data_IF_791974690541
#
_entry.id   IF_791974690541
#
_cell.length_a   1.000
_cell.length_b   1.000
_cell.length_c   1.000
_cell.angle_alpha   90.00
_cell.angle_beta   90.00
_cell.angle_gamma   90.00
#
_symmetry.space_group_name_H-M   'P 1'
#
loop_
_entity.id
_entity.type
_entity.pdbx_description
1 polymer ?
#
# COMPACT_ATOMS: atom_id res chain seq x y z
N UNK A 1 -72.04 -2.27 11.43
CA UNK A 1 -70.72 -0.97 11.42
C UNK A 1 -69.68 -2.14 12.20
N UNK A 2 -69.36 -3.69 12.19
CA UNK A 2 -68.01 -4.28 12.71
C UNK A 2 -67.54 -4.83 11.75
N UNK A 3 -66.55 -4.44 11.26
CA UNK A 3 -65.94 -5.19 10.75
C UNK A 3 -64.29 -4.54 9.48
N UNK A 4 -64.86 -3.23 9.96
CA UNK A 4 -63.50 -2.47 9.39
C UNK A 4 -62.11 -2.33 10.28
N UNK A 5 -61.84 -2.96 11.37
CA UNK A 5 -60.85 -2.53 12.30
C UNK A 5 -59.99 -3.83 12.56
N UNK A 6 -60.16 -4.75 11.80
CA UNK A 6 -59.47 -5.90 12.02
C UNK A 6 -58.34 -6.06 10.07
N UNK A 7 -58.36 -4.66 9.56
CA UNK A 7 -57.47 -4.86 8.37
C UNK A 7 -56.04 -4.12 8.57
N UNK A 8 -56.27 -2.84 9.40
CA UNK A 8 -55.03 -2.00 9.70
C UNK A 8 -53.95 -2.83 10.97
N UNK A 9 -54.31 -4.11 11.56
CA UNK A 9 -53.62 -4.70 12.31
C UNK A 9 -52.19 -5.24 11.39
N UNK A 10 -52.25 -6.03 10.36
CA UNK A 10 -51.46 -5.95 9.65
C UNK A 10 -50.27 -5.62 8.43
N UNK A 11 -50.96 -4.20 8.64
CA UNK A 11 -49.93 -3.34 7.57
C UNK A 11 -49.38 -2.50 8.84
N UNK A 12 -49.66 -2.35 9.71
CA UNK A 12 -48.36 -2.05 11.03
C UNK A 12 -47.38 -2.95 11.05
N UNK A 13 -47.37 -4.29 11.31
CA UNK A 13 -46.54 -5.50 11.16
C UNK A 13 -45.56 -5.50 10.27
N UNK A 14 -45.91 -4.89 8.87
CA UNK A 14 -44.96 -4.59 7.46
C UNK A 14 -43.71 -3.72 7.94
N UNK A 15 -43.39 -2.72 8.42
CA UNK A 15 -42.92 -1.79 8.88
C UNK A 15 -41.29 -1.91 9.99
N UNK A 16 -41.64 -2.86 10.23
CA UNK A 16 -39.95 -3.17 11.39
C UNK A 16 -39.06 -4.01 10.11
N UNK A 17 -39.32 -4.21 9.19
CA UNK A 17 -38.38 -5.18 8.74
C UNK A 17 -37.33 -4.31 7.63
N UNK A 18 -36.47 -3.29 7.92
CA UNK A 18 -36.01 -2.27 7.81
C UNK A 18 -34.65 -1.91 8.34
N UNK A 19 -34.36 -3.00 9.06
CA UNK A 19 -32.66 -2.64 9.57
C UNK A 19 -32.18 -2.94 8.64
N UNK A 20 -31.70 -2.13 7.60
CA UNK A 20 -30.22 -2.29 6.92
C UNK A 20 -28.99 -2.31 8.14
N UNK A 21 -28.57 -3.56 8.19
CA UNK A 21 -27.05 -3.85 9.11
C UNK A 21 -25.88 -3.09 8.67
N UNK A 22 -26.09 -1.47 7.80
CA UNK A 22 -25.21 -0.94 7.49
C UNK A 22 -23.99 -1.36 8.40
N UNK A 23 -23.29 -2.01 8.01
CA UNK A 23 -21.80 -2.35 8.45
C UNK A 23 -21.19 -0.87 9.02
N UNK A 24 -20.95 -0.72 10.41
CA UNK A 24 -20.40 0.20 11.18
C UNK A 24 -18.64 0.23 10.36
N UNK A 25 -18.40 1.56 10.60
CA UNK A 25 -16.47 2.09 10.42
C UNK A 25 -15.64 0.88 11.09
N UNK A 26 -16.53 0.64 12.51
CA UNK A 26 -15.63 0.08 13.11
C UNK A 26 -15.52 -1.32 13.05
N UNK A 27 -16.43 -2.09 12.29
CA UNK A 27 -16.84 -3.16 11.85
C UNK A 27 -15.61 -3.34 10.77
N UNK A 28 -16.04 -2.58 9.68
CA UNK A 28 -15.08 -3.03 8.84
C UNK A 28 -13.53 -2.59 8.75
N UNK A 29 -13.07 -1.95 10.25
CA UNK A 29 -11.83 -1.87 10.27
C UNK A 29 -11.23 -3.34 11.22
N UNK A 30 -12.51 -4.01 12.03
CA UNK A 30 -11.94 -5.58 12.14
C UNK A 30 -12.07 -6.05 11.29
N UNK A 31 -12.77 -6.21 9.94
CA UNK A 31 -12.80 -7.31 9.18
C UNK A 31 -11.38 -7.21 8.55
N UNK A 32 -10.94 -5.58 8.27
CA UNK A 32 -9.23 -5.38 7.41
C UNK A 32 -8.69 -5.90 8.25
N UNK A 33 -8.26 -5.77 9.32
CA UNK A 33 -7.36 -6.11 10.62
C UNK A 33 -7.42 -7.91 10.52
N UNK A 34 -8.30 -8.53 10.21
CA UNK A 34 -8.76 -9.70 10.36
C UNK A 34 -8.37 -10.64 8.66
N UNK A 35 -8.29 -9.59 7.87
CA UNK A 35 -7.68 -9.99 6.66
C UNK A 35 -6.52 -10.26 6.89
N UNK A 36 -5.76 -8.64 7.10
CA UNK A 36 -4.12 -8.48 7.42
C UNK A 36 -3.81 -9.81 8.01
N UNK A 37 -4.40 -10.19 8.97
CA UNK A 37 -4.01 -11.24 9.88
C UNK A 37 -4.00 -12.96 9.18
N UNK A 38 -4.90 -12.91 8.34
CA UNK A 38 -4.87 -13.95 7.45
C UNK A 38 -4.46 -14.09 6.71
N UNK A 39 -3.69 -12.78 5.80
CA UNK A 39 -3.24 -13.21 4.82
C UNK A 39 -1.61 -13.56 5.30
N UNK A 40 -1.21 -12.37 6.30
CA UNK A 40 0.04 -12.85 6.98
C UNK A 40 0.58 -14.15 7.19
N UNK A 41 -0.84 -14.94 7.90
CA UNK A 41 -0.69 -16.17 8.01
C UNK A 41 -0.38 -17.40 6.49
N UNK A 42 -1.31 -17.22 6.21
CA UNK A 42 -1.90 -17.79 4.14
C UNK A 42 -0.14 -17.55 3.69
N UNK A 43 0.27 -16.68 3.79
CA UNK A 43 1.78 -16.40 3.16
C UNK A 43 2.74 -16.57 3.57
N UNK A 44 2.87 -17.27 4.79
CA UNK A 44 3.62 -17.69 5.67
C UNK A 44 4.44 -16.35 6.10
N UNK A 45 3.88 -15.34 6.32
CA UNK A 45 5.17 -14.20 6.44
C UNK A 45 5.19 -14.09 8.45
N UNK A 46 6.82 -13.93 8.46
CA UNK A 46 7.49 -13.90 9.47
C UNK A 46 8.22 -12.45 9.85
N UNK A 47 6.73 -11.87 10.65
CA UNK A 47 6.83 -10.33 10.87
C UNK A 47 8.40 -10.55 12.20
N UNK A 48 9.17 -9.50 12.40
CA UNK A 48 10.02 -9.05 12.96
C UNK A 48 9.71 -7.91 13.93
N UNK A 49 10.50 -7.70 14.28
CA UNK A 49 10.23 -6.34 15.27
C UNK A 49 11.04 -4.76 14.35
N UNK A 50 10.80 -3.86 15.03
CA UNK A 50 11.52 -2.61 14.27
C UNK A 50 13.14 -3.27 14.73
N UNK A 51 12.78 -3.08 15.93
CA UNK A 51 14.43 -3.36 16.45
C UNK A 51 15.20 -4.30 15.78
N UNK A 52 14.73 -5.61 15.87
CA UNK A 52 15.21 -6.54 15.16
C UNK A 52 15.95 -6.06 13.58
N UNK A 53 15.05 -5.56 12.96
CA UNK A 53 15.03 -4.88 11.43
C UNK A 53 16.03 -3.95 11.63
N UNK A 54 16.50 -2.80 12.60
CA UNK A 54 17.49 -2.00 13.12
C UNK A 54 18.63 -2.55 13.28
N UNK A 55 18.28 -3.75 13.92
CA UNK A 55 19.96 -4.34 14.70
C UNK A 55 20.11 -5.44 13.48
N UNK A 56 19.43 -5.55 11.81
CA UNK A 56 19.63 -6.27 10.96
C UNK A 56 20.18 -5.30 9.97
N UNK A 57 20.88 -4.03 10.01
CA UNK A 57 21.61 -3.20 9.37
C UNK A 57 19.86 -2.35 8.25
N UNK A 58 18.61 -2.72 8.74
CA UNK A 58 17.65 -2.25 8.29
C UNK A 58 17.47 -3.16 6.95
N UNK A 59 17.62 -4.53 7.20
CA UNK A 59 17.47 -5.25 5.70
C UNK A 59 15.86 -6.37 6.74
N UNK A 60 15.19 -6.93 5.31
CA UNK A 60 14.69 -8.11 5.56
C UNK A 60 15.31 -9.69 5.41
N UNK A 61 15.15 -10.64 5.78
CA UNK A 61 15.36 -11.80 4.57
C UNK A 61 14.29 -12.33 4.01
N UNK A 62 14.66 -12.40 2.69
CA UNK A 62 13.67 -12.65 1.94
C UNK A 62 13.05 -14.02 1.92
N UNK A 63 14.61 -15.39 2.04
CA UNK A 63 14.29 -16.66 2.22
C UNK A 63 13.22 -17.12 3.55
N UNK A 64 13.26 -16.20 4.23
CA UNK A 64 12.38 -16.35 5.87
C UNK A 64 11.52 -15.71 5.25
N UNK A 65 11.17 -15.12 4.72
CA UNK A 65 9.48 -14.18 4.02
C UNK A 65 9.57 -13.06 5.22
N UNK A 66 10.43 -12.42 5.82
CA UNK A 66 10.54 -11.54 6.73
C UNK A 66 9.57 -10.17 6.46
N UNK A 67 8.95 -9.67 7.35
CA UNK A 67 8.18 -8.36 7.13
C UNK A 67 8.16 -8.04 8.21
N UNK A 68 8.69 -6.33 8.48
CA UNK A 68 8.91 -5.44 9.65
C UNK A 68 7.71 -4.59 9.49
N UNK A 69 6.96 -4.52 10.52
CA UNK A 69 5.48 -3.36 10.76
C UNK A 69 6.23 -2.11 11.07
N UNK A 70 5.67 -0.82 10.25
CA UNK A 70 6.31 0.51 10.36
C UNK A 70 5.17 1.10 10.34
N UNK A 71 4.34 2.02 11.33
CA UNK A 71 3.62 2.78 11.55
C UNK A 71 1.86 2.38 10.70
N UNK A 72 1.89 0.88 10.67
CA UNK A 72 0.88 -0.23 10.81
C UNK A 72 0.68 -1.10 9.17
N UNK A 73 1.98 -0.34 8.29
CA UNK A 73 2.47 -0.95 7.29
C UNK A 73 3.52 -1.95 7.51
N UNK A 74 3.23 -3.35 6.91
CA UNK A 74 4.01 -4.74 6.76
C UNK A 74 4.69 -4.30 5.66
N UNK A 75 6.20 -4.33 5.10
CA UNK A 75 7.55 -3.91 4.72
C UNK A 75 8.26 -5.12 4.38
N UNK A 76 8.63 -5.99 3.16
CA UNK A 76 9.22 -6.49 2.90
C UNK A 76 10.32 -5.59 2.00
N UNK A 77 11.76 -5.72 2.13
CA UNK A 77 12.46 -5.51 1.15
C UNK A 77 13.34 -6.26 0.49
N UNK A 78 12.89 -6.85 -0.62
CA UNK A 78 12.83 -7.54 -1.70
C UNK A 78 14.55 -7.58 -1.90
N UNK A 79 14.77 -5.98 -2.49
CA UNK A 79 16.15 -5.79 -2.86
C UNK A 79 16.68 -4.65 -2.70
N UNK A 80 17.83 -4.25 -2.09
CA UNK A 80 17.97 -3.02 -1.99
C UNK A 80 19.95 -2.88 -2.40
N UNK A 81 19.80 -1.54 -3.39
CA UNK A 81 21.23 -1.94 -3.89
C UNK A 81 22.06 -0.62 -3.17
N UNK A 82 22.31 -0.84 -1.72
CA UNK A 82 23.05 -0.67 -1.48
C UNK A 82 24.39 -0.53 -1.45
N UNK A 83 24.77 -1.81 -1.98
CA UNK A 83 26.23 -1.60 -2.56
C UNK A 83 26.37 -1.76 -3.25
N UNK A 84 25.78 -0.93 -4.41
CA UNK A 84 25.53 -0.95 -6.09
C UNK A 84 26.63 0.09 -6.28
N UNK A 85 27.69 0.44 -6.80
CA UNK A 85 28.15 1.61 -7.26
C UNK A 85 27.43 2.72 -7.83
N UNK A 86 27.71 3.73 -7.10
CA UNK A 86 26.85 5.36 -7.20
C UNK A 86 25.54 5.11 -6.84
N UNK A 87 24.93 3.94 -6.40
CA UNK A 87 23.46 3.67 -5.44
C UNK A 87 23.28 5.14 -4.14
N UNK A 88 22.59 5.27 -4.04
CA UNK A 88 22.35 6.70 -2.88
C UNK A 88 20.76 6.62 -2.56
N UNK A 89 20.88 7.19 -1.56
CA UNK A 89 19.64 7.87 -0.99
C UNK A 89 18.89 9.16 -1.42
N UNK A 90 17.96 9.13 -0.91
CA UNK A 90 16.87 10.84 -1.71
C UNK A 90 17.36 11.69 -0.32
N UNK A 91 18.20 12.54 -0.89
CA UNK A 91 19.30 13.78 0.03
C UNK A 91 18.01 14.81 0.68
N UNK A 92 18.58 15.47 1.51
CA UNK A 92 17.41 16.34 2.20
C UNK A 92 17.11 17.69 1.71
N UNK A 93 16.10 18.15 0.58
CA UNK A 93 15.61 18.96 0.27
C UNK A 93 15.61 18.99 -1.72
N UNK A 94 15.57 17.32 -1.69
CA UNK A 94 16.06 16.70 -3.15
C UNK A 94 14.67 16.41 -3.43
N UNK A 95 13.94 16.41 -4.59
CA UNK A 95 12.77 15.86 -5.34
C UNK A 95 13.40 14.70 -6.73
N UNK A 96 13.57 13.51 -6.25
CA UNK A 96 13.96 12.68 -6.98
C UNK A 96 12.70 11.89 -7.86
N UNK A 97 13.03 12.36 -9.27
CA UNK A 97 11.65 11.79 -10.49
C UNK A 97 12.02 10.19 -10.18
N UNK A 98 11.18 9.83 -10.44
CA UNK A 98 10.84 7.81 -10.29
C UNK A 98 9.67 7.33 -11.38
N UNK A 99 10.38 6.44 -11.88
CA UNK A 99 9.34 5.14 -12.70
C UNK A 99 8.79 4.05 -11.49
N UNK A 100 7.79 3.95 -11.42
CA UNK A 100 7.39 2.64 -10.67
C UNK A 100 7.03 1.50 -11.42
N UNK A 101 7.37 0.35 -11.55
CA UNK A 101 6.47 -1.31 -11.86
C UNK A 101 5.85 -1.55 -10.72
N UNK A 102 4.50 -1.76 -10.72
CA UNK A 102 4.01 -2.29 -9.74
C UNK A 102 2.74 -3.24 -10.10
N UNK A 103 2.32 -4.18 -8.76
CA UNK A 103 0.95 -4.73 -8.58
C UNK A 103 0.07 -4.72 -7.38
N UNK A 104 -1.05 -4.06 -8.01
CA UNK A 104 -1.86 -4.05 -6.55
C UNK A 104 -3.06 -4.81 -6.26
N UNK A 105 -3.42 -5.56 -5.36
CA UNK A 105 -4.00 -6.66 -4.67
C UNK A 105 -4.71 -6.17 -3.88
N UNK A 106 -6.08 -6.32 -3.60
CA UNK A 106 -7.40 -6.55 -2.48
C UNK A 106 -6.61 -7.80 -1.55
N UNK A 107 -6.18 -7.42 -0.44
CA UNK A 107 -6.46 -8.50 0.41
C UNK A 107 -7.62 -9.56 1.10
N UNK A 108 -8.51 -8.50 1.18
CA UNK A 108 -9.86 -8.69 1.74
C UNK A 108 -10.68 -9.52 -0.01
N UNK A 109 -11.09 -9.21 -0.96
CA UNK A 109 -11.45 -10.03 -1.89
C UNK A 109 -10.56 -11.25 -2.62
N UNK A 110 -9.37 -11.24 -2.64
CA UNK A 110 -8.09 -11.97 -2.98
C UNK A 110 -8.23 -11.60 -4.46
N UNK A 111 -8.62 -10.05 -5.25
CA UNK A 111 -8.32 -10.00 -6.61
C UNK A 111 -7.06 -8.62 -6.73
N UNK A 112 -6.83 -8.96 -7.81
CA UNK A 112 -6.05 -7.96 -8.74
C UNK A 112 -6.78 -6.79 -8.64
N UNK A 113 -6.13 -5.52 -8.30
CA UNK A 113 -6.86 -4.43 -8.48
C UNK A 113 -6.34 -3.56 -10.03
N UNK A 114 -5.03 -3.36 -10.03
CA UNK A 114 -4.42 -2.70 -11.43
C UNK A 114 -2.93 -3.40 -10.75
N UNK A 115 -1.95 -3.02 -11.76
CA UNK A 115 -1.15 -2.89 -12.09
C UNK A 115 -0.42 -3.04 -13.85
N UNK A 116 1.51 -2.66 -13.73
CA UNK A 116 2.07 -2.53 -14.59
C UNK A 116 3.48 -3.22 -14.78
N UNK A 117 3.33 -4.26 -14.01
CA UNK A 117 4.73 -5.46 -13.86
C UNK A 117 4.76 -5.92 -15.36
N UNK A 118 3.68 -6.47 -16.12
CA UNK A 118 3.82 -6.79 -17.43
C UNK A 118 4.22 -5.76 -18.42
N UNK A 119 3.34 -4.68 -18.24
CA UNK A 119 3.12 -3.54 -19.48
C UNK A 119 4.99 -2.66 -19.38
N UNK A 120 5.51 -3.15 -20.02
CA UNK A 120 7.21 -2.67 -20.04
C UNK A 120 7.23 -0.96 -20.77
N UNK A 121 5.88 -0.64 -21.53
CA UNK A 121 6.08 0.60 -21.60
C UNK A 121 5.93 1.52 -21.26
N UNK A 122 4.12 1.13 -20.13
CA UNK A 122 3.93 2.14 -19.25
C UNK A 122 4.13 1.89 -18.02
N UNK A 123 5.18 2.58 -17.03
CA UNK A 123 5.54 2.71 -16.36
C UNK A 123 4.58 4.13 -15.31
N UNK A 124 4.08 4.01 -14.26
CA UNK A 124 3.92 4.88 -13.28
C UNK A 124 4.94 6.16 -13.45
N UNK A 125 4.66 7.09 -12.99
CA UNK A 125 5.69 8.16 -13.06
C UNK A 125 5.11 8.99 -11.65
N UNK A 126 6.56 8.97 -10.41
CA UNK A 126 6.05 10.03 -9.77
C UNK A 126 7.30 10.73 -9.10
N UNK A 127 7.04 11.79 -8.44
CA UNK A 127 8.18 12.51 -8.20
C UNK A 127 8.08 12.43 -6.07
N UNK A 128 9.29 12.15 -5.89
CA UNK A 128 9.26 11.44 -4.66
C UNK A 128 10.37 13.42 -3.92
N UNK A 129 9.76 13.46 -2.96
CA UNK A 129 10.56 14.95 -2.01
C UNK A 129 10.70 14.53 -0.70
N UNK A 130 12.39 14.33 -0.15
CA UNK A 130 12.74 14.74 1.29
C UNK A 130 12.64 15.66 1.58
N UNK A 131 11.93 16.53 2.56
CA UNK A 131 12.27 17.35 3.69
C UNK A 131 11.71 17.51 4.69
N UNK A 132 12.66 17.95 5.73
CA UNK A 132 12.58 17.76 7.33
C UNK A 132 12.83 16.49 7.71
N UNK A 133 13.12 15.70 7.41
CA UNK A 133 13.15 14.41 7.31
C UNK A 133 11.90 13.53 7.04
N UNK A 134 10.89 13.94 6.18
CA UNK A 134 9.70 13.17 5.52
C UNK A 134 10.17 12.86 4.26
N UNK A 135 9.13 12.22 3.97
CA UNK A 135 8.70 12.32 2.52
C UNK A 135 7.28 12.10 2.14
N UNK A 136 7.54 12.85 1.11
CA UNK A 136 6.14 13.17 0.15
C UNK A 136 6.20 12.67 -1.38
N UNK A 137 5.38 12.46 -2.12
CA UNK A 137 5.35 11.92 -3.54
C UNK A 137 3.84 12.44 -3.99
N UNK A 138 4.16 12.52 -5.66
CA UNK A 138 2.62 13.09 -6.30
C UNK A 138 2.95 12.01 -6.76
N UNK A 139 2.23 11.65 -7.72
CA UNK A 139 2.04 10.49 -9.35
C UNK A 139 2.13 11.58 -10.55
N UNK A 140 2.51 11.37 -11.44
CA UNK A 140 2.44 12.66 -12.75
C UNK A 140 1.69 11.59 -14.05
N UNK A 141 1.90 10.76 -14.13
CA UNK A 141 1.43 9.71 -15.19
C UNK A 141 1.31 8.78 -14.49
N UNK A 142 0.63 7.41 -15.63
CA UNK A 142 0.33 5.86 -15.43
C UNK A 142 -0.79 5.51 -14.83
N UNK A 143 -1.05 4.54 -14.39
CA UNK A 143 -2.48 3.76 -14.02
C UNK A 143 -2.56 4.44 -12.45
N UNK A 144 -1.75 4.13 -11.71
CA UNK A 144 -1.99 5.14 -10.96
C UNK A 144 -2.37 6.01 -10.52
N UNK A 145 -1.91 7.10 -11.48
CA UNK A 145 -2.63 8.55 -11.69
C UNK A 145 -3.87 8.54 -12.40
N UNK A 146 -4.25 7.49 -13.15
CA UNK A 146 -5.67 7.53 -14.15
C UNK A 146 -6.85 7.40 -13.16
N UNK A 147 -6.29 6.64 -12.39
CA UNK A 147 -7.47 5.87 -10.89
C UNK A 147 -7.53 6.83 -9.99
N UNK A 148 -6.31 6.74 -9.37
CA UNK A 148 -6.44 7.89 -7.70
C UNK A 148 -6.04 9.40 -8.10
N UNK A 149 -5.51 9.68 -9.34
CA UNK A 149 -5.15 11.36 -9.14
C UNK A 149 -3.80 11.39 -8.79
N UNK A 150 -3.24 12.58 -8.41
CA UNK A 150 -1.96 12.75 -7.88
C UNK A 150 -1.00 12.19 -6.73
N UNK A 151 -2.53 11.70 -5.83
CA UNK A 151 -2.27 10.99 -4.54
C UNK A 151 -1.11 9.94 -4.50
N UNK A 152 -0.27 10.05 -3.82
CA UNK A 152 0.20 8.55 -3.54
C UNK A 152 0.18 7.89 -2.60
N UNK A 153 -0.09 6.65 -2.28
CA UNK A 153 -0.73 5.97 -0.92
C UNK A 153 0.35 6.47 -0.09
N UNK A 154 0.68 6.78 1.24
CA UNK A 154 1.68 6.99 1.99
C UNK A 154 2.31 5.76 2.63
N UNK A 155 1.30 4.71 2.49
CA UNK A 155 1.99 3.41 2.83
C UNK A 155 3.50 3.30 1.37
N UNK A 156 3.50 3.89 0.43
CA UNK A 156 4.09 3.55 -0.54
C UNK A 156 5.65 4.29 -0.29
N UNK A 157 5.37 5.35 0.79
CA UNK A 157 6.96 5.84 1.22
C UNK A 157 7.46 5.64 2.44
N UNK A 158 6.89 4.06 3.25
CA UNK A 158 6.91 3.39 4.36
C UNK A 158 8.64 3.13 3.89
N UNK A 159 9.16 2.65 2.90
CA UNK A 159 10.86 1.56 2.75
C UNK A 159 11.82 2.79 2.16
N UNK A 160 11.05 4.00 1.76
CA UNK A 160 11.54 5.36 1.56
C UNK A 160 13.00 5.81 2.38
N UNK A 161 13.16 5.67 3.40
CA UNK A 161 14.10 6.07 4.58
C UNK A 161 15.40 4.92 4.41
N UNK A 162 14.64 3.47 4.03
CA UNK A 162 15.77 2.85 4.28
C UNK A 162 16.23 1.76 2.80
N UNK A 163 15.96 2.55 1.52
CA UNK A 163 16.60 1.92 0.27
C UNK A 163 17.45 2.94 -0.18
N UNK A 164 17.98 2.00 -1.08
CA UNK A 164 18.78 3.11 -2.10
C UNK A 164 18.37 2.99 -2.99
N UNK A 165 18.61 3.85 -4.20
CA UNK A 165 18.69 3.79 -5.58
C UNK A 165 19.71 3.79 -6.61
N UNK A 166 19.44 3.45 -7.51
CA UNK A 166 20.81 3.26 -8.88
C UNK A 166 20.13 3.40 -9.60
N UNK A 167 20.62 3.36 -10.99
CA UNK A 167 20.52 3.10 -12.56
C UNK A 167 20.61 1.55 -13.55
N UNK A 168 21.19 0.57 -12.57
CA UNK A 168 21.67 -0.29 -12.88
C UNK A 168 20.18 -1.45 -12.99
N UNK A 169 19.78 -1.83 -13.82
CA UNK A 169 18.35 -2.30 -13.99
C UNK A 169 18.13 -3.37 -13.96
N UNK A 170 19.48 -4.65 -13.21
CA UNK A 170 19.47 -5.81 -12.59
C UNK A 170 19.43 -5.38 -11.32
N UNK A 171 19.59 -4.14 -10.34
CA UNK A 171 19.69 -3.74 -9.10
C UNK A 171 18.47 -2.87 -8.38
N UNK A 172 17.69 -2.69 -9.65
CA UNK A 172 16.99 -1.55 -9.03
C UNK A 172 16.01 -2.11 -8.15
N UNK A 173 15.54 -1.37 -6.63
CA UNK A 173 14.98 -1.08 -5.49
C UNK A 173 13.46 -1.94 -5.47
N UNK A 174 13.53 -2.69 -4.89
CA UNK A 174 11.99 -3.54 -4.76
C UNK A 174 11.56 -3.83 -3.59
N UNK A 175 10.53 -3.82 -3.10
CA UNK A 175 9.78 -3.66 -1.95
C UNK A 175 8.27 -4.48 -2.25
N UNK A 176 7.95 -5.38 -1.19
CA UNK A 176 7.03 -5.88 -1.23
C UNK A 176 5.99 -5.17 0.65
N UNK A 177 4.53 -4.86 0.05
CA UNK A 177 3.98 -3.99 1.09
C UNK A 177 2.61 -4.61 1.60
N UNK A 178 2.45 -4.35 2.35
CA UNK A 178 1.23 -4.62 3.02
C UNK A 178 0.75 -3.36 3.83
N UNK A 179 -0.36 -2.82 2.94
CA UNK A 179 -0.83 -1.51 3.55
C UNK A 179 -2.23 -1.22 3.81
N UNK A 180 -2.53 -0.77 5.07
CA UNK A 180 -4.05 -0.44 5.86
C UNK A 180 -4.56 0.38 4.96
N UNK A 181 -5.91 0.35 4.89
CA UNK A 181 -6.72 0.95 4.16
C UNK A 181 -6.49 3.18 4.75
N UNK A 182 -5.51 3.04 5.86
CA UNK A 182 -5.59 4.89 6.37
C UNK A 182 -4.02 5.16 5.83
N UNK A 183 -3.43 4.04 5.13
CA UNK A 183 -2.24 4.75 3.99
C UNK A 183 -2.56 4.25 3.08
N UNK A 184 -3.34 3.87 2.29
CA UNK A 184 -3.85 3.21 1.03
C UNK A 184 -4.34 4.18 0.24
N UNK A 185 -4.72 3.63 -0.94
CA UNK A 185 -5.47 4.46 -1.88
C UNK A 185 -6.52 5.03 -1.27
N UNK A 186 -7.38 6.47 -2.25
CA UNK A 186 -8.72 6.94 -1.72
C UNK A 186 -9.90 5.88 -2.02
N UNK A 187 -9.81 5.08 -2.80
CA UNK A 187 -10.98 3.92 -2.89
C UNK A 187 -10.59 3.43 -1.18
N UNK A 188 -9.21 2.51 -1.22
CA UNK A 188 -8.64 1.81 -0.27
C UNK A 188 -9.72 2.14 1.37
N UNK A 189 -9.28 3.38 1.07
CA UNK A 189 -9.57 4.56 2.82
C UNK A 189 -10.99 4.61 2.59
N UNK A 190 -11.56 4.93 1.68
CA UNK A 190 -13.13 5.18 2.00
C UNK A 190 -14.18 3.88 1.80
N UNK A 191 -13.38 2.04 1.25
CA UNK A 191 -14.17 1.42 1.35
C UNK A 191 -13.30 0.54 2.70
N UNK A 192 -12.22 0.53 3.25
CA UNK A 192 -11.78 0.36 4.57
C UNK A 192 -10.98 -1.05 3.90
N UNK A 193 -10.09 -1.18 2.89
CA UNK A 193 -9.82 -2.31 2.47
C UNK A 193 -8.28 -1.93 2.77
N UNK A 194 -7.48 -3.16 2.71
CA UNK A 194 -5.79 -3.70 2.67
C UNK A 194 -5.55 -3.73 1.43
N UNK A 195 -4.52 -3.21 0.84
CA UNK A 195 -3.52 -3.53 -0.34
C UNK A 195 -2.45 -4.39 -0.03
N UNK A 196 -2.39 -5.22 -0.70
CA UNK A 196 -0.86 -5.85 -1.00
C UNK A 196 -0.58 -5.24 -2.42
N UNK A 197 1.13 -4.52 -2.21
CA UNK A 197 1.78 -4.36 -3.37
C UNK A 197 3.40 -5.01 -3.35
N UNK A 198 3.39 -5.07 -4.69
CA UNK A 198 5.25 -5.54 -5.13
C UNK A 198 5.13 -4.18 -5.71
N UNK A 199 5.89 -3.31 -5.42
CA UNK A 199 7.07 -2.02 -6.18
C UNK A 199 8.12 -2.39 -6.50
N UNK A 200 8.51 -1.91 -7.29
CA UNK A 200 9.96 -1.67 -7.89
C UNK A 200 10.27 -0.13 -8.32
N UNK A 201 10.73 0.27 -7.64
CA UNK A 201 11.34 1.74 -7.96
C UNK A 201 12.52 2.43 -8.53
N UNK A 202 12.14 2.81 -10.05
CA UNK A 202 12.98 3.11 -10.94
C UNK A 202 13.50 4.43 -11.20
N UNK A 203 14.91 4.87 -10.90
CA UNK A 203 14.78 6.70 -11.17
C UNK A 203 15.16 6.90 -12.05
N UNK A 204 14.94 8.05 -12.20
CA UNK A 204 15.27 8.83 -14.08
C UNK A 204 16.51 9.43 -13.92
N UNK A 205 16.72 10.10 -12.83
CA UNK A 205 18.13 10.90 -13.07
C UNK A 205 18.73 11.28 -11.55
N UNK A 206 19.87 9.79 -11.46
CA UNK A 206 20.55 9.94 -10.11
C UNK A 206 21.34 10.59 -10.06
N UNK A 207 22.08 10.86 -11.43
CA UNK A 207 23.50 11.44 -11.69
C UNK A 207 23.95 13.09 -12.16
N UNK A 208 22.69 13.66 -11.78
CA UNK A 208 22.51 15.53 -12.58
C UNK A 208 22.46 16.28 -11.03
N UNK A 209 24.26 15.66 -10.06
CA UNK A 209 24.07 16.71 -9.08
C UNK A 209 25.58 16.20 -9.29
N UNK A 210 25.89 17.36 -9.84
CA UNK A 210 27.70 18.06 -9.56
C UNK A 210 26.93 19.00 -8.48
#
# INVERSE_FOLDING_TARGET
MKNRFWLILPLLAMLFVACDDEVSYSDMKDQESRAIKAFLRSEGINVITFSEFIANDSVTNVENNEYVQIDGVYMQIVRNPKDVAKARKIKEGETMNMMARFYEYDVMDGDTITGNIYDTDNPDYLRVTKSHGSYSATFTSGYMYTMYGSYVPTGWLTPMPYIYFTRDSENYAKVNLIVPHSKGTSNASNYVYPCYYQITFIPENIYDIN
#
